data_IF_000449446238
#
_entry.id   IF_000449446238
#
_cell.length_a   1.000
_cell.length_b   1.000
_cell.length_c   1.000
_cell.angle_alpha   90.00
_cell.angle_beta   90.00
_cell.angle_gamma   90.00
#
_symmetry.space_group_name_H-M   'P 1'
#
loop_
_entity.id
_entity.type
_entity.pdbx_description
1 polymer ?
#
# COMPACT_ATOMS: atom_id res chain seq x y z
N UNK A 1 -17.50 -9.73 -13.97
CA UNK A 1 -16.81 -8.58 -14.41
C UNK A 1 -15.59 -8.46 -13.91
N UNK A 2 -14.65 -8.74 -14.63
CA UNK A 2 -13.19 -8.51 -14.00
C UNK A 2 -13.24 -7.11 -13.46
N UNK A 3 -12.33 -7.13 -12.25
CA UNK A 3 -12.20 -6.21 -11.01
C UNK A 3 -11.16 -5.29 -11.93
N UNK A 4 -11.24 -3.90 -11.84
CA UNK A 4 -9.77 -3.04 -12.08
C UNK A 4 -8.88 -3.60 -11.13
N UNK A 5 -8.63 -3.81 -10.04
CA UNK A 5 -7.29 -4.98 -9.30
C UNK A 5 -7.28 -6.03 -10.35
N UNK A 6 -8.06 -7.00 -10.47
CA UNK A 6 -7.46 -7.97 -11.84
C UNK A 6 -6.93 -7.32 -12.99
N UNK A 7 -7.22 -6.45 -13.67
CA UNK A 7 -7.26 -5.50 -14.69
C UNK A 7 -5.32 -5.14 -14.54
N UNK A 8 -4.77 -4.31 -13.18
CA UNK A 8 -3.83 -3.81 -13.01
C UNK A 8 -3.60 -5.30 -12.68
N UNK A 9 -3.39 -6.04 -12.01
CA UNK A 9 -2.44 -7.87 -11.53
C UNK A 9 -2.30 -7.64 -13.52
N UNK A 10 -2.99 -8.39 -14.21
CA UNK A 10 -2.25 -9.06 -15.19
C UNK A 10 -1.88 -7.71 -16.22
N UNK A 11 -1.85 -7.00 -16.67
CA UNK A 11 -1.32 -5.90 -17.09
C UNK A 11 0.41 -5.96 -16.56
N UNK A 12 0.30 -5.82 -15.16
CA UNK A 12 1.89 -5.85 -14.78
C UNK A 12 2.63 -7.50 -15.18
N UNK A 13 1.40 -8.25 -14.85
CA UNK A 13 1.97 -9.69 -14.89
C UNK A 13 2.66 -9.83 -16.55
N UNK A 14 2.18 -9.10 -17.33
CA UNK A 14 2.30 -9.72 -19.12
C UNK A 14 3.54 -8.10 -19.04
N UNK A 15 4.26 -7.21 -18.18
CA UNK A 15 5.03 -6.44 -18.27
C UNK A 15 6.52 -7.12 -17.74
N UNK A 16 6.01 -8.33 -16.73
CA UNK A 16 6.95 -8.51 -16.07
C UNK A 16 7.84 -9.81 -16.97
N UNK A 17 7.06 -10.83 -17.85
CA UNK A 17 6.75 -11.63 -18.46
C UNK A 17 7.35 -11.28 -19.76
N UNK A 18 7.54 -9.75 -20.30
CA UNK A 18 7.62 -9.29 -21.44
C UNK A 18 9.57 -9.02 -21.32
N UNK A 19 9.68 -8.78 -20.43
CA UNK A 19 11.35 -8.35 -19.97
C UNK A 19 12.29 -10.23 -19.74
N UNK A 20 12.54 -10.60 -21.31
CA UNK A 20 13.44 -11.14 -20.98
C UNK A 20 14.75 -11.32 -20.89
N UNK A 21 15.12 -10.10 -20.39
CA UNK A 21 16.56 -9.86 -20.32
C UNK A 21 17.14 -10.08 -18.81
N UNK A 22 15.75 -10.04 -17.90
CA UNK A 22 15.85 -10.10 -16.78
C UNK A 22 16.45 -11.82 -16.07
N UNK A 23 17.03 -12.22 -15.11
CA UNK A 23 17.57 -13.57 -14.84
C UNK A 23 16.47 -14.45 -13.73
N UNK A 24 16.31 -15.64 -15.06
CA UNK A 24 14.93 -16.26 -14.53
C UNK A 24 15.13 -16.84 -13.05
N UNK A 25 15.73 -16.97 -12.45
CA UNK A 25 15.50 -16.90 -10.90
C UNK A 25 14.77 -15.30 -10.22
N UNK A 26 15.11 -14.46 -10.58
CA UNK A 26 14.47 -13.05 -10.36
C UNK A 26 13.21 -12.92 -10.53
N UNK A 27 12.87 -13.20 -11.88
CA UNK A 27 11.79 -13.59 -12.08
C UNK A 27 10.89 -14.36 -11.73
N UNK A 28 11.18 -15.26 -11.14
CA UNK A 28 10.35 -16.59 -10.17
C UNK A 28 10.25 -16.13 -9.29
N UNK A 29 10.46 -14.78 -8.58
CA UNK A 29 10.39 -14.51 -7.10
C UNK A 29 9.55 -13.07 -7.28
N UNK A 30 9.46 -12.55 -8.23
CA UNK A 30 8.72 -11.33 -9.01
C UNK A 30 7.54 -12.17 -9.06
N UNK A 31 7.42 -13.16 -9.58
CA UNK A 31 6.44 -13.51 -10.42
C UNK A 31 5.63 -14.48 -8.53
N UNK A 32 6.19 -14.74 -7.40
CA UNK A 32 5.70 -15.26 -6.25
C UNK A 32 5.36 -14.06 -5.57
N UNK A 33 6.17 -13.00 -5.52
CA UNK A 33 5.68 -11.58 -4.85
C UNK A 33 4.47 -10.72 -5.30
N UNK A 34 4.24 -11.03 -6.61
CA UNK A 34 2.75 -10.52 -7.44
C UNK A 34 1.72 -11.35 -7.00
N UNK A 35 1.60 -12.69 -6.79
CA UNK A 35 0.49 -13.23 -6.18
C UNK A 35 0.56 -13.30 -4.31
N UNK A 36 1.49 -13.01 -4.03
CA UNK A 36 1.95 -12.21 -2.72
C UNK A 36 0.90 -10.99 -2.16
N UNK A 37 1.56 -9.82 -3.32
CA UNK A 37 0.76 -8.57 -3.43
C UNK A 37 -0.40 -8.67 -3.58
N UNK A 38 -1.38 -9.68 -4.18
CA UNK A 38 -2.63 -9.59 -4.62
C UNK A 38 -3.56 -10.72 -3.64
N UNK A 39 -2.63 -11.29 -2.48
CA UNK A 39 -3.33 -12.25 -2.03
C UNK A 39 -3.20 -11.23 -0.65
N UNK A 40 -2.65 -10.43 -0.08
CA UNK A 40 -2.51 -9.11 0.88
C UNK A 40 -3.32 -8.29 0.53
N UNK A 41 -3.41 -7.90 -0.81
CA UNK A 41 -4.72 -6.73 -0.82
C UNK A 41 -6.08 -7.20 -1.24
N UNK A 42 -6.41 -8.47 -1.27
CA UNK A 42 -7.69 -9.54 -1.09
C UNK A 42 -7.86 -9.69 0.06
N UNK A 43 -7.06 -9.39 1.05
CA UNK A 43 -6.79 -9.68 2.49
C UNK A 43 -7.56 -8.38 3.30
N UNK A 44 -6.89 -7.39 2.35
CA UNK A 44 -7.24 -5.65 3.11
C UNK A 44 -8.85 -5.66 2.59
N UNK A 45 -9.26 -6.25 1.86
CA UNK A 45 -10.61 -5.68 1.27
C UNK A 45 -11.67 -6.52 2.41
N UNK A 46 -11.20 -8.11 2.59
CA UNK A 46 -11.57 -8.41 3.53
C UNK A 46 -11.98 -7.86 4.59
N UNK A 47 -11.07 -7.28 5.42
CA UNK A 47 -10.71 -6.36 6.36
C UNK A 47 -11.35 -4.84 6.32
N UNK A 48 -12.45 -4.90 5.39
CA UNK A 48 -12.86 -3.80 5.56
C UNK A 48 -12.68 -2.82 4.93
N UNK A 49 -11.40 -2.58 4.20
CA UNK A 49 -10.67 -1.86 3.61
C UNK A 49 -11.37 -1.53 2.18
N UNK A 50 -11.39 0.14 2.02
CA UNK A 50 -12.17 0.77 1.09
C UNK A 50 -11.31 0.33 -0.57
N UNK A 51 -12.20 -0.34 -1.49
CA UNK A 51 -11.85 -0.74 -2.42
C UNK A 51 -10.48 -0.12 -3.67
N UNK A 52 -10.81 1.15 -3.57
CA UNK A 52 -10.19 2.16 -4.40
C UNK A 52 -8.48 2.39 -4.11
N UNK A 53 -9.02 2.51 -2.37
CA UNK A 53 -7.11 2.67 -1.67
C UNK A 53 -6.67 0.93 -2.27
N UNK A 54 -7.00 -0.12 -1.53
CA UNK A 54 -6.77 -0.94 -2.06
C UNK A 54 -6.04 -1.50 -3.61
N UNK A 55 -6.66 -0.57 -4.29
CA UNK A 55 -6.92 -0.49 -5.91
C UNK A 55 -5.35 0.07 -6.25
N UNK A 56 -5.01 1.11 -5.30
CA UNK A 56 -3.91 1.81 -5.47
C UNK A 56 -2.31 1.52 -4.77
N UNK A 57 -2.45 0.66 -3.61
CA UNK A 57 -1.56 -0.45 -2.66
C UNK A 57 -1.51 -1.33 -3.71
N UNK A 58 -2.20 -2.00 -4.37
CA UNK A 58 -1.70 -3.06 -5.37
C UNK A 58 -0.82 -2.85 -6.67
N UNK A 59 -1.41 -1.12 -7.06
CA UNK A 59 -1.01 -0.76 -8.52
C UNK A 59 0.44 -0.12 -8.36
N UNK A 60 1.02 0.07 -6.90
CA UNK A 60 1.87 1.01 -6.83
C UNK A 60 2.68 -0.26 -6.43
N UNK A 61 2.55 -1.20 -5.30
CA UNK A 61 3.45 -2.45 -5.16
C UNK A 61 3.83 -3.18 -6.05
N UNK A 62 3.24 -3.33 -7.41
CA UNK A 62 3.47 -3.90 -8.17
C UNK A 62 4.45 -3.23 -8.80
N UNK A 63 4.27 -2.40 -9.09
CA UNK A 63 5.06 -1.42 -9.86
C UNK A 63 6.66 -1.49 -9.11
N UNK A 64 6.60 -1.26 -7.60
CA UNK A 64 8.06 -1.56 -6.97
C UNK A 64 8.71 -2.73 -7.16
N UNK A 65 7.47 -3.91 -7.33
CA UNK A 65 8.31 -5.33 -7.89
C UNK A 65 8.87 -5.25 -8.73
N UNK A 66 8.22 -4.84 -10.00
CA UNK A 66 8.93 -4.62 -11.11
C UNK A 66 10.12 -3.90 -11.19
N UNK A 67 10.38 -2.77 -10.59
CA UNK A 67 11.40 -2.32 -11.29
C UNK A 67 12.68 -2.35 -10.24
N UNK A 68 12.45 -4.03 -8.77
CA UNK A 68 12.92 -4.47 -8.04
C UNK A 68 14.34 -5.07 -8.65
N UNK A 69 15.63 -5.23 -8.36
CA UNK A 69 16.14 -5.41 -9.07
C UNK A 69 17.33 -6.89 -8.38
N UNK A 70 16.89 -6.29 -7.21
CA UNK A 70 17.38 -7.41 -6.23
C UNK A 70 16.58 -8.21 -5.89
N UNK A 71 16.63 -9.95 -5.09
CA UNK A 71 15.82 -10.87 -4.38
C UNK A 71 14.98 -9.63 -3.22
N UNK A 72 16.41 -9.07 -2.16
CA UNK A 72 15.99 -8.39 -1.19
C UNK A 72 15.26 -7.21 -1.38
N UNK A 73 15.22 -6.50 -2.48
CA UNK A 73 14.25 -5.41 -2.74
C UNK A 73 12.72 -6.09 -3.09
N UNK A 74 12.69 -7.19 -4.10
CA UNK A 74 11.48 -7.64 -4.23
C UNK A 74 11.36 -8.13 -2.99
N UNK A 75 11.74 -8.45 -2.20
CA UNK A 75 11.01 -9.01 -0.72
C UNK A 75 10.35 -7.58 -0.07
N UNK A 76 11.38 -6.95 0.03
CA UNK A 76 10.90 -5.52 0.91
C UNK A 76 9.42 -4.80 0.12
N UNK A 77 9.38 -4.83 -1.47
CA UNK A 77 8.54 -4.66 -2.12
C UNK A 77 6.77 -5.34 -1.73
N UNK A 78 7.45 -6.62 -1.80
CA UNK A 78 6.03 -7.87 -1.78
C UNK A 78 5.71 -7.53 -0.24
N UNK A 79 6.36 -7.11 1.20
CA UNK A 79 6.01 -7.35 2.20
C UNK A 79 5.09 -6.26 2.82
N UNK A 80 3.84 -5.83 3.61
CA UNK A 80 3.61 -4.65 4.08
C UNK A 80 4.73 -4.25 5.32
N UNK A 81 5.28 -2.66 4.92
CA UNK A 81 6.27 -2.33 5.61
C UNK A 81 5.59 -2.24 6.83
N UNK A 82 6.88 -2.23 8.14
CA UNK A 82 6.70 -2.20 9.58
C UNK A 82 6.95 -0.03 10.05
N UNK A 83 6.41 0.27 10.21
CA UNK A 83 6.82 2.11 10.35
C UNK A 83 7.45 1.52 11.66
N UNK A 84 8.73 2.13 11.08
CA UNK A 84 10.08 2.61 12.48
C UNK A 84 10.12 3.98 13.10
N UNK A 85 9.70 3.80 14.09
CA UNK A 85 9.72 5.12 15.05
C UNK A 85 11.19 5.04 15.96
N UNK A 86 11.79 6.31 15.64
CA UNK A 86 12.83 6.07 17.06
C UNK A 86 13.01 7.90 17.04
N UNK A 87 13.06 8.04 18.51
CA UNK A 87 13.24 9.39 19.36
C UNK A 87 12.68 10.36 18.78
N UNK A 88 11.50 10.15 18.28
CA UNK A 88 10.84 11.52 17.85
C UNK A 88 10.69 11.16 16.45
N UNK A 89 10.77 10.78 15.68
CA UNK A 89 10.92 10.74 14.38
C UNK A 89 10.74 9.28 13.60
N UNK A 90 9.38 9.52 12.48
CA UNK A 90 9.16 8.24 11.69
C UNK A 90 10.41 8.48 10.17
N UNK A 91 10.59 7.31 10.20
CA UNK A 91 11.68 6.73 9.25
C UNK A 91 11.09 6.23 8.05
N UNK A 92 10.76 7.15 6.92
CA UNK A 92 10.31 6.73 5.81
C UNK A 92 11.51 5.64 4.55
N UNK A 93 10.67 4.95 4.29
CA UNK A 93 11.28 4.07 3.92
C UNK A 93 10.54 3.98 2.09
N UNK A 94 11.87 3.93 0.99
CA UNK A 94 10.99 3.89 -0.64
C UNK A 94 10.41 2.93 -0.60
N UNK A 95 9.94 1.76 0.01
CA UNK A 95 9.22 0.35 -0.26
C UNK A 95 8.07 0.66 0.68
N UNK A 96 8.17 1.84 1.86
CA UNK A 96 6.86 1.76 2.29
C UNK A 96 5.72 2.57 1.61
N UNK A 97 4.66 2.25 1.36
CA UNK A 97 3.84 2.99 0.65
C UNK A 97 2.86 3.71 2.00
N UNK A 98 2.51 4.92 1.63
CA UNK A 98 1.65 5.65 2.84
C UNK A 98 0.53 5.30 2.57
N UNK A 99 -0.26 4.33 1.52
CA UNK A 99 -1.43 3.70 1.73
C UNK A 99 -1.53 2.77 1.99
N UNK A 100 -0.45 2.11 1.57
CA UNK A 100 -0.16 0.51 2.85
C UNK A 100 -0.15 0.71 4.34
N UNK A 101 0.50 1.43 4.65
CA UNK A 101 0.53 2.05 6.00
C UNK A 101 -1.08 2.57 6.81
N UNK A 102 -1.26 3.23 5.80
CA UNK A 102 -2.61 3.59 6.48
C UNK A 102 -3.63 2.47 6.71
N UNK A 103 -3.56 1.75 5.44
CA UNK A 103 -4.56 0.64 5.83
C UNK A 103 -4.47 -0.22 6.83
N UNK A 104 -3.17 -0.38 7.29
CA UNK A 104 -2.44 -1.03 8.34
C UNK A 104 -2.90 -0.46 9.74
N UNK A 105 -3.10 0.63 9.96
CA UNK A 105 -3.49 1.73 10.84
C UNK A 105 -5.00 1.85 11.10
N UNK A 106 -5.58 1.46 9.91
CA UNK A 106 -6.79 1.37 9.38
C UNK A 106 -7.68 -0.20 10.28
N UNK A 107 -6.74 -0.84 9.86
CA UNK A 107 -7.27 -2.70 10.29
C UNK A 107 -7.00 -2.38 12.19
N UNK A 108 -5.43 -2.27 12.38
CA UNK A 108 -5.14 -2.24 13.92
C UNK A 108 -6.16 -1.47 14.91
N UNK A 109 -5.84 -0.08 14.48
CA UNK A 109 -6.49 1.02 15.61
C UNK A 109 -8.17 0.44 16.35
N UNK A 110 -9.12 -0.05 15.78
CA UNK A 110 -9.96 -0.55 16.14
C UNK A 110 -10.05 -1.89 17.79
N UNK A 111 -8.77 -2.51 17.52
CA UNK A 111 -8.51 -3.12 18.30
C UNK A 111 -7.50 -2.73 19.90
N UNK A 112 -6.33 -1.70 19.12
CA UNK A 112 -5.70 -1.49 19.51
C UNK A 112 -5.62 0.37 20.32
N UNK A 113 -5.35 0.75 21.44
CA UNK A 113 -5.28 1.48 22.33
C UNK A 113 -4.02 2.61 21.23
N UNK A 114 -4.09 3.41 20.11
CA UNK A 114 -2.46 4.26 19.99
C UNK A 114 -2.13 5.00 20.54
N UNK A 115 -0.74 4.81 20.41
CA UNK A 115 -0.08 6.05 21.57
C UNK A 115 -0.01 7.45 20.61
N UNK A 116 -0.01 8.83 21.56
CA UNK A 116 -0.20 9.89 20.99
C UNK A 116 0.46 9.92 19.40
N UNK A 117 1.93 9.54 19.75
CA UNK A 117 3.17 9.88 18.08
C UNK A 117 2.28 8.66 16.97
N UNK A 118 1.85 7.82 17.37
CA UNK A 118 0.91 6.82 16.45
C UNK A 118 -0.19 7.32 15.91
N UNK A 119 -1.14 7.88 16.22
CA UNK A 119 -2.17 8.80 16.11
C UNK A 119 -1.81 9.93 15.42
N UNK A 120 -0.91 10.44 15.60
CA UNK A 120 -0.23 11.65 14.76
C UNK A 120 -0.39 11.60 13.13
N UNK A 121 0.59 10.18 13.63
CA UNK A 121 1.30 9.15 11.90
C UNK A 121 -0.11 9.00 10.89
N UNK A 122 -0.87 8.13 11.87
CA UNK A 122 -2.20 7.76 11.17
C UNK A 122 -3.16 8.93 10.66
N UNK A 123 -3.10 10.25 11.31
CA UNK A 123 -3.89 11.20 10.54
C UNK A 123 -3.02 11.98 9.87
N UNK A 124 -1.74 12.03 10.13
CA UNK A 124 -1.03 13.03 8.67
C UNK A 124 -0.78 11.68 7.38
N UNK A 125 -0.77 10.41 7.46
CA UNK A 125 -1.22 9.36 6.65
C UNK A 125 -2.89 9.50 5.91
N UNK A 126 -3.45 9.54 6.56
CA UNK A 126 -5.40 10.43 5.90
C UNK A 126 -4.99 11.38 5.17
N UNK A 127 -4.43 12.47 5.38
CA UNK A 127 -4.12 13.59 5.04
C UNK A 127 -3.68 13.81 4.00
N UNK A 128 -2.63 12.99 4.13
CA UNK A 128 -1.38 12.52 2.75
C UNK A 128 -2.11 12.21 1.31
N UNK A 129 -2.73 11.30 1.82
CA UNK A 129 -3.50 9.89 0.95
C UNK A 129 -4.51 10.46 0.30
N UNK A 130 -5.70 11.14 0.95
CA UNK A 130 -6.85 11.80 0.74
C UNK A 130 -6.84 13.00 0.15
N UNK A 131 -5.63 13.86 0.37
CA UNK A 131 -5.69 14.84 -0.14
C UNK A 131 -6.46 16.20 0.09
N UNK A 132 -6.97 15.88 1.90
CA UNK A 132 -7.57 16.58 2.70
C UNK A 132 -6.64 17.56 3.73
N UNK A 133 -7.27 18.50 4.45
CA UNK A 133 -7.13 19.02 5.50
C UNK A 133 -7.13 18.65 7.14
N UNK A 134 -6.42 19.00 8.31
CA UNK A 134 -6.81 18.18 9.67
C UNK A 134 -7.89 19.13 9.69
N UNK A 135 -8.26 20.58 9.34
CA UNK A 135 -9.34 20.88 9.56
C UNK A 135 -10.61 20.79 8.66
N UNK A 136 -10.33 20.00 7.76
CA UNK A 136 -11.71 19.82 6.90
C UNK A 136 -12.18 18.29 7.46
N UNK A 137 -11.05 17.31 8.20
CA UNK A 137 -10.88 16.39 9.26
C UNK A 137 -12.06 16.27 10.45
N UNK A 138 -11.83 17.21 10.82
CA UNK A 138 -12.16 17.80 12.47
C UNK A 138 -13.53 18.86 12.27
N UNK A 139 -13.99 18.74 10.96
CA UNK A 139 -14.97 19.33 11.24
C UNK A 139 -16.19 18.57 9.98
N UNK A 140 -17.57 19.16 10.89
CA UNK A 140 -18.76 18.69 9.95
C UNK A 140 -18.95 18.27 8.44
N UNK A 141 -17.98 19.36 7.84
CA UNK A 141 -17.45 19.21 6.06
C UNK A 141 -16.96 17.60 5.50
N UNK A 142 -16.79 16.83 6.65
CA UNK A 142 -16.13 15.81 6.13
C UNK A 142 -17.32 15.11 5.11
N UNK A 143 -18.39 15.08 5.86
CA UNK A 143 -19.57 14.40 4.90
C UNK A 143 -19.73 14.56 3.37
N UNK A 144 -19.11 16.44 3.32
CA UNK A 144 -19.65 16.58 1.64
C UNK A 144 -18.26 16.46 1.27
N UNK A 145 -17.02 16.32 1.50
CA UNK A 145 -15.35 16.22 0.79
C UNK A 145 -15.77 14.63 0.39
N UNK A 146 -15.40 14.73 -0.91
CA UNK A 146 -15.02 13.38 -1.98
C UNK A 146 -14.04 13.06 -1.88
N UNK A 147 -13.54 11.61 -0.82
CA UNK A 147 -12.45 11.06 -0.32
C UNK A 147 -11.91 10.19 -1.88
N UNK A 148 -11.48 10.76 -2.48
CA UNK A 148 -10.69 10.28 -3.93
C UNK A 148 -9.07 9.79 -3.68
N UNK A 149 -8.56 8.58 -4.09
CA UNK A 149 -7.30 8.19 -4.13
C UNK A 149 -6.44 7.82 -5.10
N UNK A 150 -5.58 8.40 -5.19
CA UNK A 150 -5.07 8.75 -6.30
C UNK A 150 -3.44 7.42 -6.70
#
# INVERSE_FOLDING_TARGET
MISDREVTFFLALGELLADIEQPKRLIEKKLDAFRKARGLTEEYVRRGIREDLVGVILKKKLALILIAKTADEVERAANPHRPQYDFGTWREDPFALPEEELAIWGIVSPYNMLRPEAQDRYMDLFTRVFHITREQLISKAINDVKLEVE
#
